data_IF_984746412312
#
_entry.id   IF_984746412312
#
_cell.length_a   1.000
_cell.length_b   1.000
_cell.length_c   1.000
_cell.angle_alpha   90.00
_cell.angle_beta   90.00
_cell.angle_gamma   90.00
#
_symmetry.space_group_name_H-M   'P 1'
#
loop_
_entity.id
_entity.type
_entity.pdbx_description
1 polymer ?
#
# COMPACT_ATOMS: atom_id res chain seq x y z
N UNK A 1 40.96 10.85 50.22
CA UNK A 1 39.59 11.40 50.72
C UNK A 1 39.94 13.00 51.00
N UNK A 2 41.35 13.81 51.20
CA UNK A 2 41.07 15.37 51.43
C UNK A 2 41.33 15.84 50.18
N UNK A 3 41.53 15.59 48.92
CA UNK A 3 41.46 16.05 47.69
C UNK A 3 39.90 16.50 47.22
N UNK A 4 38.81 14.88 47.19
CA UNK A 4 37.97 15.69 46.86
C UNK A 4 36.91 16.37 47.94
N UNK A 5 37.07 16.65 48.71
CA UNK A 5 36.65 17.93 49.55
C UNK A 5 37.19 18.95 49.86
N UNK A 6 38.19 19.48 49.22
CA UNK A 6 38.75 21.23 48.74
C UNK A 6 38.15 21.32 47.51
N UNK A 7 38.28 20.50 46.46
CA UNK A 7 37.32 20.82 45.27
C UNK A 7 36.19 20.30 44.82
N UNK A 8 35.18 20.93 45.95
CA UNK A 8 33.70 20.26 46.01
C UNK A 8 33.07 21.01 44.47
N UNK A 9 33.61 22.13 44.00
CA UNK A 9 33.47 22.72 43.14
C UNK A 9 33.79 22.34 41.48
N UNK A 10 34.95 21.38 41.39
CA UNK A 10 35.34 20.90 40.62
C UNK A 10 34.68 19.49 40.38
N UNK A 11 34.35 19.04 41.80
CA UNK A 11 33.27 17.53 41.76
C UNK A 11 31.60 17.81 41.06
N UNK A 12 30.86 18.87 41.39
CA UNK A 12 30.03 19.57 40.89
C UNK A 12 29.72 19.88 39.54
N UNK A 13 30.82 20.23 39.06
CA UNK A 13 30.84 20.60 37.66
C UNK A 13 30.99 19.49 36.46
N UNK A 14 31.75 18.31 36.84
CA UNK A 14 32.24 16.56 36.38
C UNK A 14 30.44 15.95 36.58
N UNK A 15 29.90 16.35 37.92
CA UNK A 15 28.74 15.53 37.62
C UNK A 15 27.55 16.10 36.89
N UNK A 16 27.66 17.78 36.80
CA UNK A 16 26.52 17.99 35.85
C UNK A 16 26.88 17.95 34.43
N UNK A 17 28.71 17.67 34.17
CA UNK A 17 28.92 17.51 32.74
C UNK A 17 28.55 15.82 32.45
N UNK A 18 28.67 14.96 33.39
CA UNK A 18 28.28 13.77 32.94
C UNK A 18 26.77 13.54 32.82
N UNK A 19 25.95 14.26 33.43
CA UNK A 19 24.25 14.43 33.52
C UNK A 19 23.88 14.64 31.99
N UNK A 20 24.49 16.32 31.97
CA UNK A 20 24.29 16.81 30.29
C UNK A 20 24.93 15.89 29.27
N UNK A 21 25.96 14.99 29.05
CA UNK A 21 26.20 14.34 28.07
C UNK A 21 25.08 13.14 28.26
N UNK A 22 24.56 12.29 29.02
CA UNK A 22 23.75 11.49 28.89
C UNK A 22 22.56 11.78 28.62
N UNK A 23 22.15 13.12 29.15
CA UNK A 23 20.56 13.36 28.37
C UNK A 23 20.91 13.73 27.23
N UNK A 24 22.31 14.63 26.46
CA UNK A 24 22.02 14.80 25.37
C UNK A 24 22.41 13.41 24.48
N UNK A 25 22.99 12.19 25.03
CA UNK A 25 23.07 10.97 23.85
C UNK A 25 21.36 10.26 24.24
N UNK A 26 20.82 9.95 25.42
CA UNK A 26 19.10 10.00 25.17
C UNK A 26 18.48 10.20 24.32
N UNK A 27 18.28 11.79 24.31
CA UNK A 27 17.31 12.48 23.64
C UNK A 27 17.72 13.13 22.06
N UNK A 28 19.13 13.02 21.62
CA UNK A 28 19.53 13.71 20.60
C UNK A 28 20.44 12.55 19.80
N UNK A 29 21.30 11.38 20.00
CA UNK A 29 21.32 10.17 19.37
C UNK A 29 20.65 9.58 18.30
N UNK A 30 19.51 9.92 17.98
CA UNK A 30 18.48 9.38 16.86
C UNK A 30 18.24 10.21 16.05
N UNK A 31 19.75 10.03 15.19
CA UNK A 31 20.06 10.03 13.93
C UNK A 31 20.13 8.89 13.69
N UNK A 32 18.30 8.06 13.29
CA UNK A 32 18.67 7.52 12.40
C UNK A 32 19.22 7.84 11.51
N UNK A 33 20.30 7.13 11.01
CA UNK A 33 20.63 6.88 9.92
C UNK A 33 19.45 6.10 8.98
N UNK A 34 18.38 7.14 7.95
CA UNK A 34 17.97 6.69 6.81
C UNK A 34 18.94 5.86 6.16
N UNK A 35 18.92 4.68 6.58
CA UNK A 35 19.58 3.44 5.99
C UNK A 35 18.64 3.37 4.76
N UNK A 36 19.15 3.62 3.94
CA UNK A 36 18.17 3.64 2.39
C UNK A 36 18.39 2.04 2.17
N UNK A 37 17.89 0.81 3.13
CA UNK A 37 17.69 -0.35 3.00
C UNK A 37 16.88 -0.51 2.08
N UNK A 38 17.47 -1.05 0.93
CA UNK A 38 16.99 -1.34 -0.81
C UNK A 38 15.30 -1.01 -0.85
N UNK A 39 14.82 -0.05 -1.82
CA UNK A 39 13.98 -0.09 -2.79
C UNK A 39 13.43 -1.39 -3.71
N UNK A 40 12.93 -2.40 -2.03
CA UNK A 40 12.27 -3.33 -1.82
C UNK A 40 11.30 -3.57 -3.02
N UNK A 41 11.58 -4.71 -3.72
CA UNK A 41 10.26 -5.15 -5.01
C UNK A 41 9.14 -5.42 -4.25
N UNK A 42 8.62 -5.49 -2.45
CA UNK A 42 8.10 -5.08 -1.72
C UNK A 42 6.51 -3.99 -2.44
N UNK A 43 6.40 -3.40 -3.58
CA UNK A 43 5.51 -2.20 -4.04
C UNK A 43 4.67 -2.81 -4.98
N UNK A 44 5.04 -4.15 -5.76
CA UNK A 44 4.18 -4.87 -6.78
C UNK A 44 2.84 -5.57 -6.03
N UNK A 45 3.42 -6.46 -5.15
CA UNK A 45 2.27 -7.34 -4.84
C UNK A 45 1.69 -6.75 -3.81
N UNK A 46 2.20 -5.75 -2.30
CA UNK A 46 1.36 -5.10 -2.06
C UNK A 46 -0.08 -3.71 -2.95
N UNK A 47 0.69 -3.19 -3.61
CA UNK A 47 -0.38 -2.81 -4.74
C UNK A 47 -1.51 -3.33 -5.16
N UNK A 48 -1.17 -4.77 -5.70
CA UNK A 48 -2.28 -5.68 -5.79
C UNK A 48 -3.01 -6.26 -5.17
N UNK A 49 -2.61 -6.21 -3.81
CA UNK A 49 -3.66 -6.93 -2.92
C UNK A 49 -4.56 -5.95 -2.07
N UNK A 50 -3.82 -4.42 -2.32
CA UNK A 50 -4.74 -3.16 -2.22
C UNK A 50 -5.87 -2.83 -3.16
N UNK A 51 -5.39 -3.52 -4.29
CA UNK A 51 -6.27 -2.51 -5.14
C UNK A 51 -7.36 -3.90 -5.41
N UNK A 52 -7.15 -5.25 -5.09
CA UNK A 52 -8.06 -6.47 -5.12
C UNK A 52 -8.92 -5.66 -3.50
N UNK A 53 -8.19 -5.76 -2.47
CA UNK A 53 -9.19 -5.10 -1.47
C UNK A 53 -9.91 -4.16 -1.54
N UNK A 54 -9.96 -3.17 -2.22
CA UNK A 54 -10.68 -2.35 -3.09
C UNK A 54 -11.55 -2.46 -3.83
N UNK A 55 -11.18 -3.49 -5.16
CA UNK A 55 -12.51 -3.80 -5.58
C UNK A 55 -13.30 -4.83 -4.81
N UNK A 56 -13.27 -5.59 -4.39
CA UNK A 56 -14.02 -6.39 -3.24
C UNK A 56 -14.55 -5.39 -2.18
N UNK A 57 -14.42 -4.29 -2.10
CA UNK A 57 -15.25 -3.22 -1.00
C UNK A 57 -16.35 -2.09 -1.94
N UNK A 58 -16.18 -2.17 -3.81
CA UNK A 58 -17.34 -1.53 -4.32
C UNK A 58 -18.21 -2.91 -4.99
N UNK A 59 -19.44 -2.28 -3.96
CA UNK A 59 -20.49 -2.75 -4.49
C UNK A 59 -21.45 -1.72 -5.49
N UNK A 60 -22.31 -2.43 -6.48
CA UNK A 60 -22.83 -1.33 -7.23
C UNK A 60 -24.47 -1.32 -6.95
N UNK A 61 -24.92 0.06 -6.63
CA UNK A 61 -25.93 0.27 -5.78
C UNK A 61 -26.94 -0.23 -7.19
N UNK A 62 -28.01 -1.46 -6.79
CA UNK A 62 -29.24 -2.60 -7.52
C UNK A 62 -30.01 -1.01 -8.08
N UNK A 63 -30.60 0.04 -6.65
CA UNK A 63 -31.41 0.63 -7.21
C UNK A 63 -31.39 1.28 -8.61
N UNK A 64 -30.30 1.71 -8.93
CA UNK A 64 -30.39 2.20 -10.35
C UNK A 64 -30.76 1.61 -11.63
N UNK A 65 -31.07 0.46 -10.97
CA UNK A 65 -31.73 -0.03 -12.17
C UNK A 65 -33.33 -0.17 -12.04
N UNK A 66 -33.66 0.45 -10.80
CA UNK A 66 -35.06 0.24 -10.41
C UNK A 66 -35.81 2.08 -10.79
N UNK A 67 -34.56 2.55 -11.17
CA UNK A 67 -35.41 4.34 -11.41
C UNK A 67 -35.83 4.50 -12.94
N UNK A 68 -36.58 5.19 -12.56
CA UNK A 68 -37.27 6.07 -14.13
C UNK A 68 -36.50 5.93 -15.00
N UNK A 69 -35.52 6.41 -14.67
CA UNK A 69 -34.56 7.14 -16.13
C UNK A 69 -33.72 6.22 -16.60
N UNK A 70 -33.14 5.01 -15.92
CA UNK A 70 -32.69 3.93 -16.49
C UNK A 70 -33.61 2.85 -17.62
N UNK A 71 -35.04 2.53 -16.68
CA UNK A 71 -36.07 1.99 -17.15
C UNK A 71 -36.56 2.90 -18.69
N UNK A 72 -36.21 4.17 -18.78
CA UNK A 72 -36.78 4.54 -20.03
C UNK A 72 -35.54 4.89 -20.87
N UNK A 73 -34.32 4.44 -20.76
CA UNK A 73 -32.93 4.59 -21.30
C UNK A 73 -33.42 3.57 -22.71
N UNK A 74 -33.35 3.82 -23.98
CA UNK A 74 -33.31 3.43 -25.51
C UNK A 74 -32.15 2.69 -25.60
N UNK A 75 -31.91 1.30 -25.86
CA UNK A 75 -30.96 1.23 -26.54
C UNK A 75 -30.38 1.25 -27.99
N UNK A 76 -29.24 1.86 -28.43
CA UNK A 76 -29.05 2.30 -29.67
C UNK A 76 -27.92 1.36 -30.31
N UNK A 77 -27.86 0.20 -29.87
CA UNK A 77 -27.34 -1.22 -30.16
C UNK A 77 -27.66 -1.15 -31.61
N UNK A 78 -26.54 -1.95 -32.35
CA UNK A 78 -27.24 -2.60 -33.46
C UNK A 78 -27.60 -3.76 -33.30
N UNK A 79 -28.70 -4.43 -34.09
CA UNK A 79 -29.02 -6.01 -33.74
C UNK A 79 -27.82 -6.36 -34.51
N UNK A 80 -27.61 -7.93 -33.76
CA UNK A 80 -26.51 -8.71 -33.92
C UNK A 80 -27.42 -10.00 -34.61
N UNK A 81 -26.47 -9.51 -36.42
CA UNK A 81 -27.31 -10.92 -36.98
C UNK A 81 -26.92 -11.91 -36.32
N UNK A 82 -28.03 -13.14 -36.13
CA UNK A 82 -27.61 -14.19 -36.31
C UNK A 82 -26.76 -14.96 -36.68
N UNK A 83 -25.67 -15.56 -36.68
CA UNK A 83 -24.31 -15.85 -37.11
C UNK A 83 -25.02 -17.50 -37.33
N UNK A 84 -24.52 -18.43 -38.17
CA UNK A 84 -25.00 -20.05 -38.38
C UNK A 84 -24.00 -20.15 -37.49
N UNK A 85 -24.47 -21.90 -37.12
CA UNK A 85 -23.68 -22.40 -35.40
C UNK A 85 -22.70 -22.93 -36.68
N UNK A 86 -21.82 -22.69 -36.17
CA UNK A 86 -20.07 -23.13 -36.43
C UNK A 86 -19.88 -24.59 -36.40
N UNK A 87 -19.05 -25.41 -36.85
CA UNK A 87 -18.39 -26.87 -37.16
C UNK A 87 -18.66 -27.18 -35.68
N UNK A 88 -19.74 -28.39 -35.61
CA UNK A 88 -19.18 -28.90 -34.30
C UNK A 88 -17.46 -29.33 -33.84
N UNK A 89 -16.68 -29.23 -34.12
CA UNK A 89 -15.39 -29.49 -34.13
C UNK A 89 -14.96 -27.98 -35.40
N UNK A 90 -14.56 -26.98 -35.03
CA UNK A 90 -13.61 -26.01 -35.32
C UNK A 90 -12.24 -26.08 -35.61
N UNK A 91 -11.44 -27.11 -35.26
CA UNK A 91 -10.42 -27.53 -35.70
C UNK A 91 -10.14 -29.24 -36.45
N UNK A 92 -11.11 -29.64 -37.11
CA UNK A 92 -11.27 -30.82 -37.56
C UNK A 92 -11.11 -30.40 -39.28
N UNK A 93 -11.00 -31.22 -39.65
CA UNK A 93 -10.00 -31.18 -40.90
C UNK A 93 -11.04 -31.49 -41.83
N UNK A 94 -10.92 -30.21 -42.91
CA UNK A 94 -12.25 -30.11 -43.86
C UNK A 94 -12.27 -31.51 -45.04
N UNK A 95 -13.54 -31.76 -45.20
CA UNK A 95 -13.35 -33.11 -46.39
C UNK A 95 -13.52 -34.32 -45.85
N UNK A 96 -13.69 -34.62 -44.76
CA UNK A 96 -14.02 -35.92 -44.55
C UNK A 96 -15.46 -36.48 -43.81
N UNK A 97 -15.92 -36.87 -44.78
CA UNK A 97 -17.22 -37.76 -44.57
C UNK A 97 -17.02 -39.22 -44.60
#
# INVERSE_FOLDING_TARGET
MKTLIENKGILVIIAIFIVVMFLYNTFFSTENVLIQEGLSSSGVGANLLEMSEKLQRVTLDQSIFSSNGYLLLNDFSTSIIPQVIGRPNPFGIIGRD
#
